data_IF_178308384789
#
_entry.id   IF_178308384789
#
_cell.length_a   1.000
_cell.length_b   1.000
_cell.length_c   1.000
_cell.angle_alpha   90.00
_cell.angle_beta   90.00
_cell.angle_gamma   90.00
#
_symmetry.space_group_name_H-M   'P 1'
#
loop_
_entity.id
_entity.type
_entity.pdbx_description
1 polymer ?
#
# COMPACT_ATOMS: atom_id res chain seq x y z
N UNK A 1 -16.43 -51.89 -2.46
CA UNK A 1 -15.60 -50.60 -1.41
C UNK A 1 -15.77 -49.61 -2.34
N UNK A 2 -15.99 -48.66 -2.38
CA UNK A 2 -16.10 -47.44 -1.71
C UNK A 2 -15.14 -46.67 -2.68
N UNK A 3 -15.44 -45.12 -2.80
CA UNK A 3 -16.69 -44.04 -1.88
C UNK A 3 -17.19 -43.47 -2.97
N UNK A 4 -18.50 -43.56 -2.98
CA UNK A 4 -19.46 -41.84 -3.50
C UNK A 4 -18.82 -40.83 -3.07
N UNK A 5 -18.47 -40.10 -3.77
CA UNK A 5 -18.37 -38.65 -3.30
C UNK A 5 -19.70 -37.81 -4.43
N UNK A 6 -20.36 -37.54 -3.87
CA UNK A 6 -21.39 -36.42 -4.47
C UNK A 6 -20.88 -35.06 -3.82
N UNK A 7 -20.42 -34.82 -4.48
CA UNK A 7 -19.90 -32.74 -4.20
C UNK A 7 -20.70 -32.32 -5.38
N UNK A 8 -21.93 -31.04 -5.07
CA UNK A 8 -22.36 -30.11 -5.70
C UNK A 8 -21.33 -29.64 -6.37
N UNK A 9 -21.66 -30.03 -8.05
CA UNK A 9 -20.40 -29.91 -9.16
C UNK A 9 -20.74 -28.34 -9.26
N UNK A 10 -20.11 -27.71 -9.07
CA UNK A 10 -19.78 -26.66 -10.08
C UNK A 10 -18.95 -27.02 -11.10
N UNK A 11 -19.69 -26.53 -12.27
CA UNK A 11 -19.48 -26.28 -13.82
C UNK A 11 -18.29 -27.18 -14.23
N UNK A 12 -16.99 -27.95 -13.89
CA UNK A 12 -15.76 -28.17 -14.61
C UNK A 12 -15.95 -27.93 -16.00
N UNK A 13 -14.96 -26.88 -15.93
CA UNK A 13 -15.05 -25.93 -17.43
C UNK A 13 -13.77 -26.86 -18.22
N UNK A 14 -14.32 -27.99 -19.19
CA UNK A 14 -13.59 -28.40 -20.16
C UNK A 14 -13.00 -27.99 -21.17
N UNK A 15 -11.81 -27.29 -21.15
CA UNK A 15 -10.88 -27.02 -21.88
C UNK A 15 -10.05 -27.76 -23.09
N UNK A 16 -10.36 -28.85 -22.94
CA UNK A 16 -9.20 -30.18 -24.28
C UNK A 16 -10.32 -31.60 -23.92
N UNK A 17 -11.45 -31.83 -24.42
CA UNK A 17 -12.04 -33.25 -24.70
C UNK A 17 -11.11 -34.11 -24.80
N UNK A 18 -10.17 -34.00 -25.96
CA UNK A 18 -9.40 -35.32 -26.04
C UNK A 18 -8.37 -35.52 -24.92
N UNK A 19 -8.02 -34.92 -24.11
CA UNK A 19 -7.21 -35.06 -23.42
C UNK A 19 -7.38 -35.27 -21.72
N UNK A 20 -8.92 -34.94 -21.76
CA UNK A 20 -9.65 -34.37 -20.12
C UNK A 20 -8.83 -33.29 -19.61
N UNK A 21 -8.47 -32.20 -20.17
CA UNK A 21 -7.44 -31.07 -19.57
C UNK A 21 -8.86 -30.35 -18.96
N UNK A 22 -8.71 -29.30 -18.03
CA UNK A 22 -10.05 -28.74 -17.71
C UNK A 22 -8.57 -27.35 -17.52
N UNK A 23 -9.95 -26.11 -16.94
CA UNK A 23 -9.47 -25.11 -16.33
C UNK A 23 -8.70 -24.82 -15.57
N UNK A 24 -8.87 -25.71 -14.71
CA UNK A 24 -7.96 -26.08 -13.15
C UNK A 24 -6.98 -26.22 -13.54
N UNK A 25 -7.00 -27.55 -14.45
CA UNK A 25 -5.38 -27.85 -14.91
C UNK A 25 -4.69 -27.05 -15.90
N UNK A 26 -5.08 -25.58 -17.02
CA UNK A 26 -4.27 -25.01 -17.22
C UNK A 26 -3.90 -23.52 -16.06
N UNK A 27 -4.45 -23.72 -14.89
CA UNK A 27 -4.39 -22.51 -14.04
C UNK A 27 -3.12 -23.77 -13.22
N UNK A 28 -3.41 -24.39 -12.57
CA UNK A 28 -2.17 -25.09 -12.21
C UNK A 28 -0.86 -24.92 -12.87
N UNK A 29 -1.44 -25.07 -14.35
CA UNK A 29 0.19 -25.37 -15.42
C UNK A 29 0.59 -23.76 -14.88
N UNK A 30 -0.34 -23.04 -15.15
CA UNK A 30 0.68 -21.41 -14.63
C UNK A 30 0.55 -21.44 -13.27
N UNK A 31 0.03 -21.85 -12.36
CA UNK A 31 0.96 -21.32 -11.45
C UNK A 31 2.37 -22.49 -11.33
N UNK A 32 2.41 -23.52 -11.41
CA UNK A 32 3.91 -23.93 -11.70
C UNK A 32 4.81 -23.25 -12.53
N UNK A 33 4.67 -22.29 -13.57
CA UNK A 33 5.19 -20.88 -13.81
C UNK A 33 4.81 -21.40 -16.08
N UNK A 34 3.99 -21.94 -16.60
CA UNK A 34 3.78 -22.17 -17.72
C UNK A 34 3.38 -20.17 -17.80
N UNK A 35 3.88 -19.90 -18.88
CA UNK A 35 3.67 -18.39 -19.08
C UNK A 35 3.84 -18.33 -20.70
N UNK A 36 3.54 -19.42 -21.37
CA UNK A 36 3.13 -19.82 -23.05
C UNK A 36 2.68 -20.94 -22.99
N UNK A 37 2.03 -20.63 -24.39
CA UNK A 37 1.37 -22.09 -25.21
C UNK A 37 1.95 -23.44 -25.25
N UNK A 38 3.69 -23.47 -25.62
CA UNK A 38 3.96 -24.22 -25.50
C UNK A 38 4.44 -24.99 -24.10
N UNK A 39 4.59 -24.29 -22.75
CA UNK A 39 4.38 -24.72 -21.59
C UNK A 39 3.31 -25.59 -20.92
N UNK A 40 2.50 -24.93 -21.20
CA UNK A 40 0.90 -25.36 -21.44
C UNK A 40 0.87 -27.06 -22.28
N UNK A 41 1.04 -26.88 -23.49
CA UNK A 41 1.13 -28.39 -24.31
C UNK A 41 2.29 -29.01 -23.57
N UNK A 42 3.07 -28.76 -23.39
CA UNK A 42 4.24 -29.61 -22.27
C UNK A 42 3.53 -30.75 -20.81
N UNK A 43 2.61 -29.26 -20.45
CA UNK A 43 2.58 -29.69 -18.86
C UNK A 43 1.35 -30.38 -18.50
N UNK A 44 -0.25 -29.82 -19.70
CA UNK A 44 -1.59 -30.49 -20.07
C UNK A 44 -1.88 -31.39 -20.50
N UNK A 45 -0.61 -31.49 -21.77
CA UNK A 45 -1.20 -31.74 -23.28
C UNK A 45 -1.78 -31.90 -23.90
N UNK A 46 -2.93 -30.64 -23.74
CA UNK A 46 -3.51 -29.97 -24.49
C UNK A 46 -3.14 -29.83 -26.24
N UNK A 47 -3.95 -29.49 -27.26
CA UNK A 47 -3.80 -29.32 -28.66
C UNK A 47 -2.75 -30.01 -28.98
N UNK A 48 -2.41 -31.50 -28.47
CA UNK A 48 -1.52 -32.59 -29.23
C UNK A 48 -2.33 -33.10 -29.84
N UNK A 49 -3.61 -33.55 -29.87
CA UNK A 49 -4.09 -34.68 -31.24
C UNK A 49 -5.05 -33.69 -32.38
N UNK A 50 -5.77 -32.87 -31.43
CA UNK A 50 -7.08 -32.25 -32.69
C UNK A 50 -6.74 -31.09 -32.97
N UNK A 51 -6.05 -30.49 -32.56
CA UNK A 51 -5.63 -28.79 -32.10
C UNK A 51 -6.79 -28.25 -32.23
N UNK A 52 -8.50 -28.22 -32.63
CA UNK A 52 -9.36 -27.48 -31.99
C UNK A 52 -9.70 -26.94 -30.43
N UNK A 53 -8.49 -26.99 -29.76
CA UNK A 53 -8.57 -26.30 -28.27
C UNK A 53 -7.94 -25.55 -28.66
N UNK A 54 -7.02 -25.24 -29.84
CA UNK A 54 -6.08 -24.42 -29.15
C UNK A 54 -6.05 -22.65 -28.96
N UNK A 55 -7.15 -22.11 -29.81
CA UNK A 55 -7.94 -21.05 -29.23
C UNK A 55 -8.46 -21.16 -27.83
N UNK A 56 -9.19 -21.69 -27.30
CA UNK A 56 -9.55 -22.14 -25.72
C UNK A 56 -8.36 -22.01 -24.75
N UNK A 57 -7.51 -22.53 -24.89
CA UNK A 57 -6.25 -23.11 -24.65
C UNK A 57 -5.61 -21.80 -24.41
N UNK A 58 -5.67 -20.79 -25.87
CA UNK A 58 -4.77 -19.77 -25.40
C UNK A 58 -5.62 -18.41 -24.63
N UNK A 59 -6.77 -18.75 -24.59
CA UNK A 59 -7.61 -17.88 -23.52
C UNK A 59 -7.56 -18.04 -22.69
N UNK A 60 -7.54 -19.32 -22.14
CA UNK A 60 -7.41 -19.86 -20.73
C UNK A 60 -5.99 -19.25 -19.95
N UNK A 61 -4.74 -19.17 -20.87
CA UNK A 61 -3.37 -19.51 -20.16
C UNK A 61 -3.46 -17.78 -19.73
N UNK A 62 -3.99 -17.08 -21.17
CA UNK A 62 -3.68 -15.33 -21.15
C UNK A 62 -4.84 -14.86 -19.76
N UNK A 63 -6.12 -15.48 -19.66
CA UNK A 63 -7.18 -15.28 -18.24
C UNK A 63 -6.55 -15.66 -17.21
N UNK A 64 -5.51 -16.86 -17.21
CA UNK A 64 -4.99 -17.09 -16.16
C UNK A 64 -3.97 -16.41 -15.68
N UNK A 65 -2.89 -15.49 -16.68
CA UNK A 65 -2.55 -14.55 -16.16
C UNK A 65 -2.56 -13.77 -16.17
N UNK A 66 -3.18 -13.25 -16.93
CA UNK A 66 -4.16 -11.49 -16.80
C UNK A 66 -5.02 -12.06 -14.95
N UNK A 67 -5.61 -13.14 -14.47
CA UNK A 67 -5.58 -13.16 -13.41
C UNK A 67 -5.06 -13.35 -12.09
N UNK A 68 -3.39 -13.52 -12.24
CA UNK A 68 -2.34 -13.41 -11.46
C UNK A 68 -1.59 -12.40 -11.81
N UNK A 69 -1.97 -11.15 -12.65
CA UNK A 69 -1.07 -10.00 -13.02
C UNK A 69 -2.41 -9.38 -12.29
N UNK A 70 -3.47 -9.65 -12.46
CA UNK A 70 -4.67 -9.00 -11.34
C UNK A 70 -4.45 -8.83 -9.72
N UNK A 71 -4.11 -10.55 -9.38
CA UNK A 71 -3.82 -11.03 -7.65
C UNK A 71 -2.71 -10.17 -7.40
N UNK A 72 -1.67 -9.68 -8.27
CA UNK A 72 -0.39 -9.20 -7.59
C UNK A 72 -0.93 -7.77 -7.99
N UNK A 73 -1.99 -7.50 -8.26
CA UNK A 73 -2.39 -6.07 -8.67
C UNK A 73 -3.44 -5.64 -7.98
N UNK A 74 -3.42 -5.58 -6.65
CA UNK A 74 -4.12 -4.39 -6.08
C UNK A 74 -3.68 -2.96 -6.72
N UNK A 75 -4.46 -2.34 -6.60
CA UNK A 75 -4.11 -0.40 -7.65
C UNK A 75 -3.28 0.06 -7.24
N UNK A 76 -2.08 -0.46 -7.96
CA UNK A 76 -0.87 0.83 -7.27
C UNK A 76 -1.13 1.91 -8.57
N UNK A 77 -2.06 2.80 -8.71
CA UNK A 77 -1.56 4.14 -9.45
C UNK A 77 -1.32 4.73 -8.33
N UNK A 78 -0.34 5.20 -7.49
CA UNK A 78 0.54 6.18 -7.89
C UNK A 78 2.11 5.85 -8.00
N UNK A 79 2.66 5.68 -9.17
CA UNK A 79 4.05 5.68 -8.60
C UNK A 79 4.33 7.23 -8.93
N UNK A 80 5.57 7.52 -8.63
CA UNK A 80 6.87 7.12 -8.24
C UNK A 80 7.67 7.98 -6.84
N UNK A 81 9.22 7.06 -6.69
CA UNK A 81 9.16 5.86 -6.36
C UNK A 81 9.57 5.68 -5.22
N UNK A 82 9.85 4.05 -4.62
CA UNK A 82 10.39 3.19 -3.55
C UNK A 82 11.43 3.96 -2.88
N UNK A 83 12.09 4.09 -1.76
CA UNK A 83 13.30 3.49 -0.61
C UNK A 83 12.65 2.94 0.65
N UNK A 84 13.15 1.81 0.61
CA UNK A 84 12.52 1.12 1.75
C UNK A 84 12.59 1.24 2.88
N UNK A 85 11.62 1.16 3.95
CA UNK A 85 11.35 0.92 5.18
C UNK A 85 12.65 0.15 5.73
N UNK A 86 13.55 0.68 6.72
CA UNK A 86 13.43 0.04 8.29
C UNK A 86 12.36 0.55 9.42
N UNK A 87 11.26 -0.19 9.25
CA UNK A 87 10.33 0.00 10.42
C UNK A 87 11.20 -0.07 11.52
N UNK A 88 10.84 1.03 12.79
CA UNK A 88 11.07 0.87 13.57
C UNK A 88 9.45 1.16 14.29
N UNK A 89 9.02 -0.41 14.97
CA UNK A 89 8.05 -0.83 15.53
C UNK A 89 7.58 0.13 16.41
N UNK A 90 5.99 -0.33 16.56
CA UNK A 90 4.98 1.23 17.02
C UNK A 90 5.47 1.11 18.49
N UNK A 91 6.24 2.21 18.77
CA UNK A 91 6.29 2.69 20.49
C UNK A 91 6.41 4.23 19.78
N UNK A 92 5.82 5.27 20.29
CA UNK A 92 5.27 6.35 21.16
C UNK A 92 4.24 6.77 21.05
N UNK A 93 3.45 6.97 21.98
CA UNK A 93 2.33 8.15 21.51
C UNK A 93 2.93 9.43 21.12
N UNK A 94 2.90 9.56 20.06
CA UNK A 94 3.11 10.90 19.69
C UNK A 94 1.90 11.90 20.14
N UNK A 95 2.10 12.52 21.32
CA UNK A 95 1.37 13.10 21.98
C UNK A 95 1.30 14.35 21.35
N UNK A 96 0.55 14.53 20.54
CA UNK A 96 0.56 16.22 19.97
C UNK A 96 -0.24 17.09 20.99
N UNK A 97 0.29 17.69 21.62
CA UNK A 97 -0.32 18.93 22.63
C UNK A 97 -0.76 19.99 22.01
N UNK A 98 -2.16 19.75 22.06
CA UNK A 98 -2.84 21.06 21.55
C UNK A 98 -2.64 22.37 22.26
N UNK A 99 -2.34 23.17 21.83
CA UNK A 99 -2.10 24.38 22.21
C UNK A 99 -0.49 24.23 22.94
N UNK A 100 -0.16 23.52 22.51
CA UNK A 100 1.46 23.65 22.38
C UNK A 100 2.43 24.19 21.61
N UNK A 101 3.59 24.94 21.81
CA UNK A 101 4.34 25.68 20.89
C UNK A 101 5.65 24.37 20.57
N UNK A 102 5.38 24.63 18.67
CA UNK A 102 6.37 23.51 18.08
C UNK A 102 7.38 24.82 17.75
N UNK A 103 8.70 24.29 17.77
CA UNK A 103 10.04 25.13 16.85
C UNK A 103 10.06 24.41 15.46
N UNK A 104 9.93 24.63 14.45
CA UNK A 104 10.45 24.45 13.08
C UNK A 104 11.62 23.96 12.89
N UNK A 105 12.39 22.62 12.25
CA UNK A 105 13.82 23.01 12.29
C UNK A 105 14.59 23.72 11.91
N UNK A 106 14.01 25.01 10.91
CA UNK A 106 14.37 26.29 10.56
C UNK A 106 14.51 27.25 11.46
N UNK A 107 14.12 27.06 12.89
CA UNK A 107 14.19 28.10 13.58
C UNK A 107 12.72 28.34 14.36
N UNK A 108 11.96 28.49 13.22
CA UNK A 108 10.48 29.42 13.27
C UNK A 108 9.53 28.58 14.43
N UNK A 109 8.69 29.22 14.84
CA UNK A 109 7.94 28.92 15.93
C UNK A 109 6.47 29.08 15.59
N UNK A 110 6.19 27.75 16.45
CA UNK A 110 4.25 27.72 15.84
C UNK A 110 3.67 27.11 16.90
N UNK A 111 2.71 27.25 17.00
CA UNK A 111 1.36 27.14 17.99
C UNK A 111 0.20 26.54 17.47
N UNK A 112 0.27 25.09 18.07
CA UNK A 112 -0.84 24.01 17.69
C UNK A 112 -2.06 24.11 18.20
N UNK A 113 -3.36 24.52 17.59
CA UNK A 113 -4.47 25.11 18.08
C UNK A 113 -5.18 23.67 18.19
N UNK A 114 -5.66 23.22 17.17
CA UNK A 114 -6.45 22.06 16.77
C UNK A 114 -6.03 20.95 16.17
N UNK A 115 -6.42 19.59 16.05
CA UNK A 115 -6.51 18.47 15.22
C UNK A 115 -8.08 18.45 14.49
N UNK A 116 -8.09 18.69 13.12
CA UNK A 116 -9.53 18.48 12.59
C UNK A 116 -9.13 17.66 11.49
N UNK A 117 -10.44 16.63 10.93
CA UNK A 117 -10.35 15.63 10.03
C UNK A 117 -10.86 15.95 9.11
N UNK A 118 -9.99 15.84 7.72
CA UNK A 118 -10.44 16.03 6.13
C UNK A 118 -11.59 15.44 6.15
N UNK A 119 -12.37 16.22 5.37
CA UNK A 119 -13.94 15.67 5.14
C UNK A 119 -13.58 14.98 4.03
N UNK A 120 -12.65 14.97 2.78
CA UNK A 120 -12.21 14.58 1.87
C UNK A 120 -11.59 13.61 1.91
N UNK A 121 -10.33 12.69 2.45
CA UNK A 121 -10.22 11.89 2.64
C UNK A 121 -10.09 11.25 4.15
N UNK A 122 -10.76 11.60 4.84
CA UNK A 122 -10.89 11.48 6.28
C UNK A 122 -9.64 11.34 6.81
N UNK A 123 -8.69 11.50 7.37
CA UNK A 123 -7.36 12.13 7.74
C UNK A 123 -7.71 13.15 8.49
N UNK A 124 -6.55 12.52 9.92
CA UNK A 124 -6.54 13.69 10.86
C UNK A 124 -5.26 14.35 10.46
N UNK A 125 -5.80 16.03 10.03
CA UNK A 125 -5.15 17.23 10.24
C UNK A 125 -4.01 18.01 11.12
N UNK A 126 -3.63 18.68 11.29
CA UNK A 126 -2.65 19.36 12.39
C UNK A 126 -3.39 20.75 11.91
N UNK A 127 -3.87 21.72 12.75
CA UNK A 127 -4.02 22.89 12.47
C UNK A 127 -3.26 23.69 13.56
N UNK A 128 -2.71 24.83 12.77
CA UNK A 128 -1.67 25.06 13.24
C UNK A 128 -0.93 26.84 12.84
N UNK A 129 -0.60 27.91 14.31
CA UNK A 129 -0.58 28.91 13.57
C UNK A 129 0.97 29.62 13.56
N UNK A 130 1.40 30.11 12.90
CA UNK A 130 2.64 30.62 12.67
C UNK A 130 2.82 31.82 13.96
N UNK A 131 3.87 32.06 14.95
CA UNK A 131 4.26 32.98 15.90
C UNK A 131 4.90 33.72 15.74
N UNK A 132 5.06 34.25 14.23
CA UNK A 132 5.93 34.85 13.59
C UNK A 132 5.41 35.89 12.64
N UNK A 133 5.81 36.82 12.53
CA UNK A 133 4.68 37.60 11.08
C UNK A 133 3.47 37.99 11.01
N UNK A 134 2.55 37.47 10.79
CA UNK A 134 1.34 38.15 10.43
C UNK A 134 0.30 36.98 11.63
N UNK A 135 0.98 35.50 11.71
CA UNK A 135 0.44 35.08 12.61
C UNK A 135 -0.67 34.08 11.81
N UNK A 136 -0.77 33.28 10.54
CA UNK A 136 -1.54 33.05 10.25
C UNK A 136 -1.75 31.76 10.35
N UNK A 137 -2.47 30.98 10.00
CA UNK A 137 -3.23 30.05 10.32
C UNK A 137 -3.22 28.42 9.24
N UNK A 138 -2.75 27.42 9.69
CA UNK A 138 -2.10 26.37 8.30
C UNK A 138 -2.36 25.12 8.79
N UNK A 139 -2.59 24.16 7.91
CA UNK A 139 -3.03 23.37 7.73
C UNK A 139 -2.43 22.09 7.45
N UNK A 140 -1.73 20.92 8.32
CA UNK A 140 -1.24 19.53 7.32
C UNK A 140 -1.55 18.65 8.51
N UNK A 141 -1.51 17.29 7.36
CA UNK A 141 -1.35 16.07 8.09
C UNK A 141 -0.24 15.87 8.50
N UNK A 142 -1.18 15.05 10.06
CA UNK A 142 -0.63 14.70 11.54
C UNK A 142 0.55 13.63 11.58
N UNK A 143 0.59 12.61 9.90
CA UNK A 143 1.19 12.48 10.04
C UNK A 143 2.80 12.40 9.56
N UNK A 144 2.38 13.66 8.94
CA UNK A 144 3.55 14.71 7.93
C UNK A 144 4.21 15.51 9.33
N UNK A 145 3.51 16.21 10.18
CA UNK A 145 3.98 16.95 11.15
C UNK A 145 4.55 16.25 12.10
N UNK A 146 4.31 14.80 12.45
CA UNK A 146 5.01 14.29 13.35
C UNK A 146 6.04 13.49 12.69
N UNK A 147 7.03 13.81 11.57
CA UNK A 147 7.64 13.06 10.61
C UNK A 147 8.93 13.48 11.15
N UNK A 148 9.86 12.70 11.25
CA UNK A 148 11.09 12.65 11.05
C UNK A 148 11.94 13.88 10.59
N UNK A 149 12.90 14.79 10.72
CA UNK A 149 13.29 16.07 9.64
C UNK A 149 14.45 14.33 9.06
N UNK A 150 14.28 14.49 7.63
CA UNK A 150 15.28 14.24 6.48
C UNK A 150 16.61 14.66 6.52
N UNK A 151 17.90 14.04 7.09
CA UNK A 151 19.04 14.38 7.19
C UNK A 151 19.76 14.04 6.20
N UNK A 152 19.18 13.32 4.94
CA UNK A 152 19.87 12.95 3.80
C UNK A 152 19.63 15.14 2.82
N UNK A 153 18.34 15.35 3.24
CA UNK A 153 18.50 16.37 2.69
C UNK A 153 18.60 17.46 2.97
N UNK A 154 18.61 17.39 4.68
CA UNK A 154 18.81 19.04 5.87
C UNK A 154 19.93 18.30 5.98
N UNK A 155 21.30 17.68 5.92
CA UNK A 155 22.43 17.56 7.05
C UNK A 155 23.06 18.12 8.36
N UNK A 156 22.09 19.85 8.08
CA UNK A 156 22.75 20.98 9.03
C UNK A 156 21.59 20.59 10.33
N UNK A 157 20.30 20.04 10.14
CA UNK A 157 19.16 20.03 11.27
C UNK A 157 19.93 19.13 12.37
N UNK A 158 19.96 20.00 13.62
CA UNK A 158 20.28 19.74 14.77
C UNK A 158 19.19 18.87 15.24
N UNK A 159 18.00 18.81 14.69
CA UNK A 159 16.64 18.53 15.31
C UNK A 159 16.00 17.32 14.77
N UNK A 160 16.01 16.38 15.58
CA UNK A 160 15.37 14.76 14.78
C UNK A 160 14.02 15.19 14.37
N UNK A 161 13.44 15.73 15.03
CA UNK A 161 11.48 16.03 14.07
C UNK A 161 11.60 17.27 13.84
N UNK A 162 10.18 17.50 12.18
CA UNK A 162 10.49 18.71 11.79
C UNK A 162 9.87 19.77 12.59
N UNK A 163 8.60 19.57 13.98
CA UNK A 163 8.64 20.27 14.65
C UNK A 163 8.87 19.24 15.97
N UNK A 164 9.41 20.34 16.92
CA UNK A 164 9.52 19.47 18.46
C UNK A 164 9.11 20.76 18.91
N UNK A 165 8.26 20.03 20.36
CA UNK A 165 7.39 20.80 21.38
C UNK A 165 8.31 21.10 22.37
N UNK A 166 8.44 22.48 22.02
CA UNK A 166 8.91 23.22 23.47
C UNK A 166 8.58 23.67 24.44
N UNK A 167 8.90 23.14 26.02
CA UNK A 167 8.58 23.98 26.45
C UNK A 167 8.52 25.01 27.05
N UNK A 168 8.28 26.44 26.89
CA UNK A 168 8.04 27.48 27.50
C UNK A 168 7.48 27.77 28.86
N UNK A 169 8.49 27.85 29.90
CA UNK A 169 7.89 28.03 31.34
C UNK A 169 7.35 29.76 31.50
N UNK A 170 7.00 29.83 32.08
CA UNK A 170 6.50 31.37 32.77
C UNK A 170 7.15 32.01 33.06
N UNK A 171 7.49 33.35 32.88
CA UNK A 171 8.34 34.08 33.62
C UNK A 171 7.73 35.11 34.53
N UNK A 172 6.56 35.02 34.64
CA UNK A 172 5.34 35.79 34.85
C UNK A 172 5.38 35.31 36.75
N UNK A 173 5.96 36.19 37.63
CA UNK A 173 6.30 35.80 38.92
C UNK A 173 4.60 36.41 39.46
N UNK A 174 3.59 35.27 39.36
CA UNK A 174 2.32 35.13 40.26
C UNK A 174 2.42 36.07 41.35
N UNK A 175 1.76 37.29 41.05
CA UNK A 175 1.75 37.98 42.09
C UNK A 175 0.74 38.06 43.37
#
# INVERSE_FOLDING_TARGET
MGKKHGGKGAKKDIVCGCKHVTREDVEAAVDAGATSMADVKRMTGAATKCGKCKGRVKECLEQALEARAAAKEQPAAVEMPTVPEPVPEPATENLLVIHGIYRHFKGDSYLVEDVARDSETGEEVVVYRKLYGDGSLWVRPKAMFLSPVDREKYPEATQHWRFELQHVESVARRA
#
